data_IF_724700712430
#
_entry.id   IF_724700712430
#
_cell.length_a   1.000
_cell.length_b   1.000
_cell.length_c   1.000
_cell.angle_alpha   90.00
_cell.angle_beta   90.00
_cell.angle_gamma   90.00
#
_symmetry.space_group_name_H-M   'P 1'
#
loop_
_entity.id
_entity.type
_entity.pdbx_description
1 polymer ?
#
# COMPACT_ATOMS: atom_id res chain seq x y z
N UNK A 1 -20.44 -8.54 -12.30
CA UNK A 1 -20.85 -7.21 -12.94
C UNK A 1 -21.08 -6.05 -11.68
N UNK A 2 -20.11 -5.16 -11.94
CA UNK A 2 -20.33 -4.05 -11.60
C UNK A 2 -21.75 -3.16 -11.99
N UNK A 3 -22.27 -2.43 -10.86
CA UNK A 3 -23.39 -1.86 -10.81
C UNK A 3 -23.40 -0.63 -11.21
N UNK A 4 -24.12 0.42 -11.82
CA UNK A 4 -23.87 1.69 -12.04
C UNK A 4 -23.86 2.85 -10.75
N UNK A 5 -24.04 2.28 -9.86
CA UNK A 5 -23.33 2.89 -9.06
C UNK A 5 -22.28 3.17 -8.44
N UNK A 6 -21.21 2.19 -9.61
CA UNK A 6 -19.86 2.15 -9.25
C UNK A 6 -19.17 1.52 -7.63
N UNK A 7 -19.71 1.39 -7.27
CA UNK A 7 -19.52 0.88 -5.02
C UNK A 7 -20.12 -0.48 -5.14
N UNK A 8 -20.59 -1.26 -6.16
CA UNK A 8 -21.14 -2.89 -5.72
C UNK A 8 -21.18 -3.07 -7.19
N UNK A 9 -20.67 -4.92 -6.49
CA UNK A 9 -20.68 -5.60 -7.58
C UNK A 9 -21.65 -6.73 -7.46
N UNK A 10 -22.07 -7.62 -8.12
CA UNK A 10 -22.67 -9.04 -8.41
C UNK A 10 -22.02 -10.00 -8.84
N UNK A 11 -22.07 -10.67 -8.46
CA UNK A 11 -21.47 -11.97 -8.62
C UNK A 11 -22.70 -12.98 -8.95
N UNK A 12 -22.52 -13.90 -10.16
CA UNK A 12 -23.22 -14.57 -10.43
C UNK A 12 -22.35 -16.14 -10.64
N UNK A 13 -22.52 -17.31 -9.94
CA UNK A 13 -22.30 -18.36 -9.75
C UNK A 13 -22.82 -19.38 -10.71
N UNK A 14 -22.57 -19.90 -11.74
CA UNK A 14 -23.25 -20.87 -12.63
C UNK A 14 -23.84 -22.05 -11.69
N UNK A 15 -25.08 -22.35 -11.76
CA UNK A 15 -25.26 -23.76 -11.42
C UNK A 15 -25.54 -25.02 -12.58
N UNK A 16 -24.60 -25.83 -12.03
CA UNK A 16 -24.75 -27.36 -12.51
C UNK A 16 -26.39 -27.93 -12.48
N UNK A 17 -26.79 -27.90 -13.52
CA UNK A 17 -27.90 -29.14 -13.43
C UNK A 17 -28.34 -30.00 -13.60
N UNK A 18 -26.84 -30.97 -13.17
CA UNK A 18 -27.10 -31.76 -13.12
C UNK A 18 -27.32 -32.41 -11.51
N UNK A 19 -28.11 -32.85 -11.40
CA UNK A 19 -28.76 -33.45 -9.82
C UNK A 19 -30.21 -32.85 -9.16
N UNK A 20 -30.35 -33.56 -7.73
CA UNK A 20 -31.53 -33.26 -6.97
C UNK A 20 -31.58 -31.88 -7.15
N UNK A 21 -32.48 -31.25 -6.37
CA UNK A 21 -33.18 -29.63 -6.55
C UNK A 21 -31.89 -28.75 -5.84
N UNK A 22 -30.79 -28.08 -6.89
CA UNK A 22 -30.11 -27.40 -5.65
C UNK A 22 -30.20 -25.71 -5.58
N UNK A 23 -30.90 -25.80 -4.23
CA UNK A 23 -30.75 -24.70 -3.65
C UNK A 23 -29.75 -23.61 -3.16
N UNK A 24 -28.71 -23.88 -3.74
CA UNK A 24 -27.44 -22.95 -3.17
C UNK A 24 -27.82 -21.98 -4.38
N UNK A 25 -27.47 -20.69 -3.05
CA UNK A 25 -27.14 -19.28 -3.57
C UNK A 25 -26.60 -19.26 -5.12
N UNK A 26 -27.05 -18.56 -6.40
CA UNK A 26 -26.80 -18.55 -7.20
C UNK A 26 -25.85 -16.71 -7.47
N UNK A 27 -26.02 -16.31 -6.79
CA UNK A 27 -25.95 -14.27 -6.67
C UNK A 27 -25.76 -13.89 -5.76
N UNK A 28 -24.68 -13.33 -5.61
CA UNK A 28 -23.40 -12.91 -4.28
C UNK A 28 -23.61 -10.95 -5.00
N UNK A 29 -23.81 -10.28 -3.69
CA UNK A 29 -23.88 -9.03 -4.21
C UNK A 29 -23.26 -8.57 -3.03
N UNK A 30 -22.13 -7.64 -3.59
CA UNK A 30 -21.31 -6.68 -2.53
C UNK A 30 -21.62 -5.03 -2.25
N UNK A 31 -21.35 -4.37 -1.70
CA UNK A 31 -21.41 -2.77 -1.62
C UNK A 31 -19.89 -2.59 -0.82
N UNK A 32 -19.21 -1.98 -1.33
CA UNK A 32 -17.94 -1.19 -1.09
C UNK A 32 -17.77 0.11 -1.15
N UNK A 33 -16.45 0.84 -0.63
CA UNK A 33 -16.32 2.16 -0.98
C UNK A 33 -16.11 2.44 -2.50
N UNK A 34 -15.74 1.65 -3.30
CA UNK A 34 -15.38 1.94 -4.27
C UNK A 34 -15.15 0.68 -5.27
N UNK A 35 -15.71 0.33 -6.55
CA UNK A 35 -15.21 -0.40 -7.56
C UNK A 35 -14.56 -0.23 -8.33
N UNK A 36 -12.99 -0.51 -8.67
CA UNK A 36 -12.48 0.05 -9.89
C UNK A 36 -12.19 -0.89 -10.90
N UNK A 37 -12.03 -0.81 -12.11
CA UNK A 37 -11.79 -1.81 -12.99
C UNK A 37 -11.40 -1.04 -14.49
N UNK A 38 -10.79 -1.53 -15.36
CA UNK A 38 -9.83 -0.68 -15.88
C UNK A 38 -9.78 0.80 -16.07
N UNK A 39 -8.94 0.94 -14.82
CA UNK A 39 -8.58 2.37 -14.11
C UNK A 39 -7.23 2.26 -14.47
N UNK A 40 -6.33 3.67 -14.57
CA UNK A 40 -5.13 4.04 -13.91
C UNK A 40 -4.73 4.30 -13.25
N UNK A 41 -3.19 3.31 -13.13
CA UNK A 41 -2.31 3.78 -11.73
C UNK A 41 -3.04 5.29 -10.88
N UNK A 42 -2.73 6.28 -11.86
CA UNK A 42 -2.73 7.52 -10.96
C UNK A 42 -4.42 7.79 -11.15
N UNK A 43 -5.36 7.29 -11.51
CA UNK A 43 -6.62 7.46 -11.23
C UNK A 43 -7.14 6.00 -9.79
N UNK A 44 -6.63 5.25 -9.43
CA UNK A 44 -6.48 4.43 -8.92
C UNK A 44 -5.71 5.03 -7.42
N UNK A 45 -4.39 5.90 -7.59
CA UNK A 45 -3.77 6.64 -6.54
C UNK A 45 -4.72 7.56 -5.79
N UNK A 46 -5.20 8.59 -7.02
CA UNK A 46 -6.16 9.68 -6.74
C UNK A 46 -7.86 9.09 -5.54
N UNK A 47 -8.19 7.85 -6.44
CA UNK A 47 -9.36 7.70 -5.43
C UNK A 47 -8.90 6.80 -4.20
N UNK A 48 -7.47 5.87 -3.91
CA UNK A 48 -7.91 5.07 -3.23
C UNK A 48 -6.45 5.64 -2.19
N UNK A 49 -5.86 6.61 -2.26
CA UNK A 49 -4.68 6.72 -1.52
C UNK A 49 -4.61 7.86 -1.16
N UNK A 50 -4.26 9.44 -2.08
CA UNK A 50 -4.68 10.83 -1.64
C UNK A 50 -4.65 11.17 -0.15
N UNK A 51 -5.93 11.15 -0.06
CA UNK A 51 -6.79 11.24 0.76
C UNK A 51 -5.55 11.28 2.42
N UNK A 52 -5.11 9.64 2.34
CA UNK A 52 -4.54 8.87 3.21
C UNK A 52 -3.01 9.81 3.72
N UNK A 53 -2.75 9.96 2.46
CA UNK A 53 -1.41 10.98 2.18
C UNK A 53 -1.58 12.31 2.61
N UNK A 54 -2.89 12.90 2.03
CA UNK A 54 -2.94 14.41 3.03
C UNK A 54 -3.22 14.23 4.31
N UNK A 55 -4.53 13.52 4.90
CA UNK A 55 -4.18 12.96 6.45
C UNK A 55 -3.13 13.15 7.24
N UNK A 56 -1.84 12.27 6.37
CA UNK A 56 -0.68 12.14 7.38
C UNK A 56 0.13 13.47 7.46
N UNK A 57 -0.02 13.96 6.46
CA UNK A 57 0.50 15.69 6.13
C UNK A 57 -0.01 16.52 7.38
N UNK A 58 -1.20 16.35 7.32
CA UNK A 58 -2.20 17.03 8.87
C UNK A 58 -1.82 16.17 9.84
N UNK A 59 -0.80 15.77 10.55
CA UNK A 59 -0.57 14.65 11.59
C UNK A 59 -0.64 13.52 11.75
N UNK A 60 -1.94 13.24 10.56
CA UNK A 60 -2.54 11.82 11.30
C UNK A 60 -1.74 10.45 10.89
N UNK A 61 -2.13 9.04 11.50
CA UNK A 61 -1.28 8.10 10.79
C UNK A 61 -2.21 7.36 9.77
N UNK A 62 -1.72 7.23 8.89
CA UNK A 62 -2.09 6.86 7.90
C UNK A 62 -1.58 5.07 7.52
N UNK A 63 -2.15 4.42 6.82
CA UNK A 63 -2.14 2.89 6.33
C UNK A 63 -2.65 2.34 5.00
N UNK A 64 -1.61 1.76 4.33
CA UNK A 64 -2.25 1.27 2.54
C UNK A 64 -1.74 0.16 2.37
N UNK A 65 -2.66 -0.74 2.18
CA UNK A 65 -2.44 -2.42 2.02
C UNK A 65 -3.13 -2.94 0.78
N UNK A 66 -2.42 -3.85 0.06
CA UNK A 66 -3.23 -4.27 -1.08
C UNK A 66 -3.32 -5.84 -0.30
N UNK A 67 -4.64 -6.63 -0.55
CA UNK A 67 -5.14 -7.63 -0.24
C UNK A 67 -5.65 -8.50 -1.32
N UNK A 68 -5.42 -9.87 -1.94
CA UNK A 68 -5.93 -10.86 -2.65
C UNK A 68 -5.04 -11.82 -2.64
N UNK A 69 -5.52 -12.92 -3.58
CA UNK A 69 -4.98 -13.92 -4.12
C UNK A 69 -3.62 -13.66 -4.70
N UNK A 70 -2.73 -14.93 -4.84
CA UNK A 70 -1.75 -14.80 -5.69
C UNK A 70 -1.68 -14.33 -7.07
N UNK A 71 -1.05 -13.49 -7.58
CA UNK A 71 -1.57 -12.96 -9.55
C UNK A 71 -2.43 -11.83 -9.45
N UNK A 72 -3.34 -11.92 -8.18
CA UNK A 72 -4.22 -10.73 -8.17
C UNK A 72 -4.31 -9.10 -8.94
N UNK A 73 -2.92 -8.87 -8.84
CA UNK A 73 -1.88 -8.03 -8.82
C UNK A 73 -1.64 -6.75 -7.76
N UNK A 74 -1.64 -7.28 -6.33
CA UNK A 74 -1.15 -6.53 -5.24
C UNK A 74 0.28 -5.55 -5.68
N UNK A 75 1.40 -6.45 -5.92
CA UNK A 75 2.58 -5.74 -6.19
C UNK A 75 2.53 -4.66 -7.39
N UNK A 76 1.44 -5.10 -8.80
CA UNK A 76 1.08 -4.40 -9.20
C UNK A 76 0.63 -3.03 -9.02
N UNK A 77 -0.04 -3.15 -8.03
CA UNK A 77 -0.98 -1.95 -7.37
C UNK A 77 0.39 -1.20 -6.25
N UNK A 78 0.77 -1.66 -5.23
CA UNK A 78 1.39 -0.90 -4.42
C UNK A 78 2.50 -0.57 -5.24
N UNK A 79 3.51 -1.00 -5.82
CA UNK A 79 4.95 -1.04 -7.00
C UNK A 79 4.82 -0.39 -8.24
N UNK A 80 4.01 -1.06 -8.71
CA UNK A 80 3.87 -0.74 -10.00
C UNK A 80 4.60 -1.13 -11.11
N UNK A 81 4.44 -0.28 -12.50
CA UNK A 81 6.05 -0.53 -13.14
C UNK A 81 7.14 0.69 -12.55
N UNK A 82 8.04 -0.23 -12.38
CA UNK A 82 9.15 0.51 -11.65
C UNK A 82 10.07 1.20 -13.09
N UNK A 83 10.07 0.58 -14.14
CA UNK A 83 10.80 0.89 -15.60
C UNK A 83 9.73 2.07 -16.11
N UNK A 84 8.71 2.21 -15.94
CA UNK A 84 7.58 3.31 -16.56
C UNK A 84 7.06 4.08 -15.72
N UNK A 85 7.39 5.55 -15.59
CA UNK A 85 6.52 6.32 -14.53
C UNK A 85 5.40 6.96 -14.81
N UNK A 86 4.53 5.99 -15.79
CA UNK A 86 2.89 6.37 -15.99
C UNK A 86 2.41 4.89 -15.75
N UNK A 87 3.18 4.18 -14.99
CA UNK A 87 2.40 2.56 -14.24
C UNK A 87 3.37 2.59 -12.81
N UNK A 88 4.12 3.65 -12.74
CA UNK A 88 4.13 3.26 -11.15
C UNK A 88 2.86 3.25 -10.46
N UNK A 89 3.15 2.49 -9.28
CA UNK A 89 1.73 2.12 -8.31
C UNK A 89 1.99 3.26 -7.16
N UNK A 90 0.87 2.65 -6.10
CA UNK A 90 0.77 3.46 -4.82
C UNK A 90 2.19 4.28 -4.08
N UNK A 91 3.06 3.43 -3.85
CA UNK A 91 4.24 3.65 -3.14
C UNK A 91 4.95 4.77 -3.54
N UNK A 92 5.57 5.18 -4.82
CA UNK A 92 5.81 5.32 -5.55
C UNK A 92 5.50 7.29 -5.84
N UNK A 93 4.05 6.69 -5.55
CA UNK A 93 2.95 8.46 -6.31
C UNK A 93 3.40 8.85 -4.80
N UNK A 94 3.12 8.16 -3.86
CA UNK A 94 2.73 8.72 -2.40
C UNK A 94 4.08 9.73 -2.07
N UNK A 95 5.19 8.69 -2.31
CA UNK A 95 6.65 9.71 -1.75
C UNK A 95 6.32 11.20 -2.60
N UNK A 96 6.76 10.90 -3.93
CA UNK A 96 6.04 12.00 -4.66
C UNK A 96 5.32 12.94 -4.24
N UNK A 97 4.27 13.08 -4.01
CA UNK A 97 3.17 13.25 -3.40
C UNK A 97 3.23 13.99 -2.29
N UNK A 98 3.88 13.73 -1.16
CA UNK A 98 4.40 14.18 -0.06
C UNK A 98 5.76 14.74 0.23
N UNK A 99 6.24 14.94 -1.12
CA UNK A 99 7.49 15.87 -1.11
C UNK A 99 7.49 16.96 -1.87
N UNK A 100 6.38 16.69 -2.89
CA UNK A 100 5.31 18.05 -3.78
C UNK A 100 4.91 19.10 -2.13
N UNK A 101 4.10 18.31 -1.35
CA UNK A 101 3.30 19.22 -0.49
C UNK A 101 3.99 20.00 0.29
N UNK A 102 5.24 19.39 0.96
CA UNK A 102 6.34 19.73 1.61
C UNK A 102 6.89 20.96 1.17
N UNK A 103 7.01 21.28 -0.52
CA UNK A 103 7.85 22.23 -0.94
C UNK A 103 6.75 23.60 -1.16
N UNK A 104 5.27 22.78 -1.17
CA UNK A 104 4.36 23.74 -0.94
C UNK A 104 4.17 24.92 -0.07
N UNK A 105 4.49 23.70 1.67
CA UNK A 105 3.82 24.22 2.67
C UNK A 105 4.84 24.41 3.47
N UNK A 106 5.37 25.97 3.20
CA UNK A 106 6.34 26.65 3.43
C UNK A 106 6.52 27.30 5.31
N UNK A 107 4.97 27.00 5.72
CA UNK A 107 5.25 27.46 6.84
C UNK A 107 5.10 26.32 7.98
N UNK A 108 5.76 25.34 7.61
CA UNK A 108 6.21 23.93 8.21
C UNK A 108 7.40 23.67 7.92
N UNK A 109 8.26 22.84 9.05
CA UNK A 109 9.08 22.36 8.67
C UNK A 109 9.49 20.53 8.53
N UNK A 110 9.68 19.91 7.89
CA UNK A 110 8.96 18.41 7.41
C UNK A 110 10.91 17.76 8.10
N UNK A 111 10.54 16.66 8.56
CA UNK A 111 11.52 15.78 8.27
C UNK A 111 10.92 14.30 8.26
N UNK A 112 11.47 13.82 7.10
CA UNK A 112 10.93 12.40 6.56
C UNK A 112 12.17 11.54 7.18
N UNK A 113 11.56 10.50 7.02
CA UNK A 113 12.26 8.95 7.69
C UNK A 113 11.83 7.93 6.79
N UNK A 114 12.52 7.10 6.04
CA UNK A 114 11.91 5.70 5.53
C UNK A 114 12.80 4.34 5.97
N UNK A 115 11.84 3.24 6.32
CA UNK A 115 12.08 2.06 6.76
C UNK A 115 11.70 1.19 6.14
N UNK A 116 12.26 -0.04 6.00
CA UNK A 116 11.29 -0.68 4.78
C UNK A 116 11.70 -2.11 5.38
N UNK A 117 10.22 -3.18 5.66
CA UNK A 117 10.34 -4.20 6.81
C UNK A 117 10.18 -5.93 5.31
N UNK A 118 10.31 -6.43 5.33
CA UNK A 118 9.91 -7.84 4.87
C UNK A 118 9.14 -8.63 5.79
N UNK A 119 8.25 -9.46 5.84
CA UNK A 119 7.65 -10.35 7.05
C UNK A 119 7.71 -11.67 6.07
N UNK A 120 8.67 -12.67 6.32
CA UNK A 120 8.79 -14.23 5.77
C UNK A 120 9.02 -14.76 6.77
N UNK A 121 7.63 -16.29 6.30
CA UNK A 121 7.67 -17.26 7.40
C UNK A 121 7.64 -17.01 9.12
N UNK A 122 7.22 -16.04 9.31
CA UNK A 122 6.95 -15.32 10.85
C UNK A 122 8.39 -14.75 11.27
N UNK A 123 9.38 -14.21 10.29
CA UNK A 123 10.58 -13.78 10.99
C UNK A 123 10.54 -12.53 10.12
N UNK A 124 11.15 -11.49 10.45
CA UNK A 124 11.45 -10.30 9.98
C UNK A 124 12.99 -9.79 9.61
N UNK A 125 12.85 -9.02 8.50
CA UNK A 125 13.96 -8.97 7.82
C UNK A 125 14.11 -7.46 7.03
N UNK A 126 15.35 -6.66 7.55
CA UNK A 126 15.10 -5.15 7.51
C UNK A 126 15.87 -5.25 5.37
N UNK A 127 15.17 -4.37 4.90
CA UNK A 127 15.21 -4.25 3.63
C UNK A 127 15.91 -3.71 3.05
N UNK A 128 16.79 -2.64 3.78
CA UNK A 128 17.49 -1.52 4.05
C UNK A 128 18.70 -1.69 5.15
N UNK A 129 18.67 -2.21 5.50
CA UNK A 129 20.44 -2.97 6.40
C UNK A 129 21.24 -3.25 5.42
N UNK A 130 22.12 -2.40 5.42
CA UNK A 130 23.87 -2.59 5.06
C UNK A 130 24.15 -4.16 5.12
N UNK A 131 23.57 -5.02 6.14
CA UNK A 131 24.43 -6.21 6.18
C UNK A 131 23.09 -7.18 6.52
N UNK A 132 22.40 -7.84 5.03
CA UNK A 132 21.79 -8.86 5.57
C UNK A 132 22.09 -9.81 5.98
N UNK A 133 21.21 -10.13 7.42
CA UNK A 133 21.94 -11.08 8.26
C UNK A 133 22.47 -10.85 9.50
N UNK A 134 23.16 -9.70 9.79
CA UNK A 134 23.39 -9.24 11.08
C UNK A 134 22.54 -9.31 12.14
N UNK A 135 22.93 -9.83 12.97
CA UNK A 135 21.68 -10.14 14.21
C UNK A 135 21.32 -9.20 15.86
N UNK A 136 21.32 -7.87 14.40
CA UNK A 136 19.98 -6.84 15.62
C UNK A 136 18.76 -7.93 15.45
N UNK A 137 18.35 -8.29 16.53
CA UNK A 137 17.21 -9.10 16.77
C UNK A 137 15.79 -7.92 16.51
N UNK A 138 15.49 -8.04 15.17
CA UNK A 138 14.67 -7.05 15.12
C UNK A 138 12.99 -7.88 15.92
N UNK A 139 12.46 -6.22 17.23
CA UNK A 139 11.74 -6.89 17.94
C UNK A 139 10.40 -6.12 18.06
N UNK A 140 9.08 -6.61 17.88
CA UNK A 140 7.93 -5.66 17.71
C UNK A 140 8.15 -5.31 19.61
N UNK A 141 8.17 -3.92 19.40
CA UNK A 141 8.13 -3.15 20.73
C UNK A 141 6.56 -2.27 20.77
N UNK A 142 6.56 -1.94 22.09
CA UNK A 142 5.05 -1.41 22.41
C UNK A 142 5.65 -0.17 23.46
N UNK A 143 5.48 0.96 22.86
CA UNK A 143 5.62 2.35 23.94
C UNK A 143 4.43 2.75 24.17
N UNK A 144 4.35 3.54 25.21
CA UNK A 144 2.80 4.33 25.40
C UNK A 144 2.31 5.43 24.69
N UNK A 145 3.95 6.09 24.12
CA UNK A 145 3.36 7.53 23.52
C UNK A 145 3.97 7.04 21.86
N UNK A 146 4.75 6.46 21.18
CA UNK A 146 5.12 6.14 20.02
C UNK A 146 3.99 4.79 19.52
N UNK A 147 3.38 4.18 20.34
CA UNK A 147 2.84 3.08 20.02
C UNK A 147 3.31 1.64 19.56
N UNK A 148 2.91 1.07 18.75
CA UNK A 148 3.72 -0.37 18.12
C UNK A 148 4.95 0.19 17.35
N UNK A 149 6.34 -0.43 17.62
CA UNK A 149 7.46 -0.50 16.62
C UNK A 149 8.47 -1.27 16.42
N UNK A 150 9.04 -1.15 15.69
CA UNK A 150 10.40 -2.57 15.18
C UNK A 150 11.90 -1.66 15.88
N UNK A 151 12.00 -2.39 16.61
CA UNK A 151 13.49 -1.85 17.59
C UNK A 151 14.60 -2.90 16.28
N UNK A 152 15.30 -1.99 15.78
CA UNK A 152 16.71 -2.57 15.40
C UNK A 152 16.35 -2.13 13.96
N UNK A 153 15.08 -1.60 13.02
CA UNK A 153 14.84 -1.16 12.05
C UNK A 153 15.53 -0.34 11.52
N UNK A 154 16.36 -0.56 10.70
CA UNK A 154 16.55 0.98 9.85
C UNK A 154 15.73 2.12 9.69
N UNK A 155 16.46 2.67 9.93
CA UNK A 155 15.68 4.51 9.71
C UNK A 155 16.46 5.35 8.66
N UNK A 156 16.22 5.39 7.71
CA UNK A 156 16.77 6.23 6.47
C UNK A 156 15.79 7.54 6.40
N UNK A 157 17.12 8.92 6.96
CA UNK A 157 16.55 10.04 6.71
C UNK A 157 16.57 10.37 5.44
N UNK A 158 15.17 10.96 4.69
CA UNK A 158 15.16 11.25 3.11
C UNK A 158 14.87 12.85 3.12
N UNK A 159 15.95 13.88 2.73
CA UNK A 159 15.98 14.68 2.82
C UNK A 159 15.23 15.50 1.24
N UNK A 160 15.39 14.02 0.17
CA UNK A 160 14.62 15.10 -0.94
C UNK A 160 13.81 13.90 -1.56
N UNK A 161 12.77 13.79 -2.68
CA UNK A 161 11.96 12.95 -2.98
C UNK A 161 13.32 12.17 -3.79
N UNK A 162 13.95 11.86 -4.23
CA UNK A 162 14.37 11.37 -4.96
C UNK A 162 15.74 10.55 -4.05
N UNK A 163 15.59 10.96 -2.73
CA UNK A 163 16.83 9.94 -1.45
C UNK A 163 15.53 8.86 -0.95
N UNK A 164 14.10 9.70 -0.85
CA UNK A 164 13.28 8.50 -0.57
C UNK A 164 12.93 7.31 -1.32
N UNK A 165 13.00 7.52 -2.78
CA UNK A 165 12.87 7.32 -4.01
C UNK A 165 13.69 6.04 -4.03
N UNK A 166 14.96 6.41 -3.99
CA UNK A 166 16.31 5.73 -3.86
C UNK A 166 16.06 4.59 -2.50
N UNK A 167 15.93 4.79 -1.88
CA UNK A 167 16.02 4.15 -0.36
C UNK A 167 14.72 3.17 -0.66
N UNK A 168 13.67 3.38 -1.27
CA UNK A 168 12.48 2.42 -1.79
C UNK A 168 13.31 1.65 -2.59
N UNK A 169 13.62 1.75 -4.03
CA UNK A 169 14.49 1.03 -4.73
C UNK A 169 15.50 0.08 -4.50
N UNK A 170 16.19 0.47 -3.03
CA UNK A 170 16.92 -0.60 -2.54
C UNK A 170 16.69 -1.52 -2.50
N UNK A 171 15.70 -1.35 -1.84
CA UNK A 171 15.05 -2.67 -0.84
C UNK A 171 14.00 -3.40 -1.81
N UNK A 172 13.50 -3.06 -2.93
CA UNK A 172 13.11 -3.87 -4.22
C UNK A 172 13.86 -5.25 -4.79
#
# INVERSE_FOLDING_TARGET
KILPDGCSISVKVPKQDEGPINNQTDQFAFKLDGVLENVSQESLYTTAASEVVESVLAGYSGCIFAYGQTGAGKTFTMAGDLRNYAHRGVIPRAISHIFKEMDMRVDKLYKVHVSYLEIYNEQMYDLLSDSPGSSETLAVMEDSVTGTYVRGLTRLEARSEEEALAAYFAGE
#
